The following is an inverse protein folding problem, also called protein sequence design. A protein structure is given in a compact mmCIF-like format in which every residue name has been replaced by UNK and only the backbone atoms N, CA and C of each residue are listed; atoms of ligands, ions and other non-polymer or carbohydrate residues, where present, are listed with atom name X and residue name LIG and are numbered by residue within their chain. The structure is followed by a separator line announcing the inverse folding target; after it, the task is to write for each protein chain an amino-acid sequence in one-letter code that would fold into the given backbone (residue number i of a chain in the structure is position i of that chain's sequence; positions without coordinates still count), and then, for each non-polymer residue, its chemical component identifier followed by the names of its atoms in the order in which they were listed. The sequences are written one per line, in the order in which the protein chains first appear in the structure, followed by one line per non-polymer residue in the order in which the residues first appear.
data_IF_852247814488
#
_entry.id   IF_852247814488
#
_cell.length_a   1.000
_cell.length_b   1.000
_cell.length_c   1.000
_cell.angle_alpha   90.00
_cell.angle_beta   90.00
_cell.angle_gamma   90.00
#
_symmetry.space_group_name_H-M   'P 1'
#
loop_
_entity.id
_entity.type
_entity.pdbx_description
1 polymer ?
#
# COMPACT_ATOMS: atom_id res chain seq x y z
N UNK A 1 34.09 -6.85 -24.33
CA UNK A 1 33.81 -8.25 -24.00
C UNK A 1 34.34 -9.26 -25.59
N UNK A 2 34.71 -10.09 -25.45
CA UNK A 2 34.80 -10.94 -25.98
C UNK A 2 33.53 -11.33 -27.21
N UNK A 3 33.80 -11.89 -28.47
CA UNK A 3 32.58 -12.50 -29.00
C UNK A 3 31.61 -13.37 -28.10
N UNK A 4 32.27 -14.26 -27.67
CA UNK A 4 31.77 -15.17 -26.61
C UNK A 4 31.19 -14.58 -25.30
N UNK A 5 31.69 -13.99 -24.66
CA UNK A 5 31.02 -13.38 -23.83
C UNK A 5 29.72 -12.29 -23.77
N UNK A 6 29.58 -11.57 -25.09
CA UNK A 6 28.21 -10.89 -25.67
C UNK A 6 26.78 -12.12 -25.61
N UNK A 7 27.49 -12.88 -25.93
CA UNK A 7 26.57 -13.88 -26.13
C UNK A 7 25.87 -15.19 -24.91
N UNK A 8 26.88 -15.29 -23.76
CA UNK A 8 26.71 -15.92 -22.74
C UNK A 8 26.08 -14.14 -21.90
N UNK A 9 26.04 -13.17 -21.77
CA UNK A 9 25.81 -12.20 -21.59
C UNK A 9 24.62 -11.60 -22.03
N UNK A 10 23.97 -12.13 -22.88
CA UNK A 10 22.63 -11.49 -23.64
C UNK A 10 21.53 -12.98 -22.91
N UNK A 11 21.95 -14.15 -22.53
CA UNK A 11 21.08 -14.62 -21.62
C UNK A 11 20.44 -14.01 -20.45
N UNK A 12 21.86 -13.70 -19.88
CA UNK A 12 21.84 -13.68 -17.99
C UNK A 12 21.15 -11.90 -18.02
N UNK A 13 21.80 -11.09 -18.87
CA UNK A 13 20.90 -10.22 -19.03
C UNK A 13 19.66 -9.88 -19.58
N UNK A 14 19.13 -10.68 -20.50
CA UNK A 14 17.16 -10.91 -20.32
C UNK A 14 17.03 -11.20 -19.33
N UNK A 15 17.34 -12.20 -18.39
CA UNK A 15 16.61 -12.83 -17.54
C UNK A 15 16.55 -11.90 -16.42
N UNK A 16 17.64 -11.27 -15.99
CA UNK A 16 17.88 -9.64 -14.98
C UNK A 16 17.35 -9.08 -15.83
N UNK A 17 16.85 -8.59 -16.71
CA UNK A 17 15.71 -7.28 -16.92
C UNK A 17 14.78 -7.50 -16.76
N UNK A 18 14.03 -9.03 -17.19
CA UNK A 18 13.05 -9.74 -16.57
C UNK A 18 12.54 -9.66 -15.06
N UNK A 19 13.41 -10.14 -14.53
CA UNK A 19 13.25 -9.77 -13.08
C UNK A 19 13.19 -8.51 -12.19
N UNK A 20 13.88 -7.76 -12.82
CA UNK A 20 14.05 -6.15 -12.47
C UNK A 20 12.51 -5.77 -12.86
N UNK A 21 12.07 -6.13 -14.24
CA UNK A 21 10.73 -5.42 -14.48
C UNK A 21 9.48 -6.04 -13.74
N UNK A 22 9.61 -7.32 -13.45
CA UNK A 22 8.48 -7.85 -12.29
C UNK A 22 8.38 -7.15 -11.17
N UNK A 23 9.71 -6.16 -10.72
CA UNK A 23 9.79 -5.50 -9.65
C UNK A 23 9.08 -4.38 -9.77
N UNK A 24 9.52 -3.83 -10.84
CA UNK A 24 8.93 -2.70 -11.54
C UNK A 24 7.00 -2.66 -11.39
N UNK A 25 6.60 -3.96 -12.40
CA UNK A 25 5.13 -3.56 -12.32
C UNK A 25 4.51 -4.06 -11.09
N UNK A 26 5.29 -5.10 -10.06
CA UNK A 26 4.52 -4.72 -8.44
C UNK A 26 4.52 -3.45 -7.89
N UNK A 27 5.00 -2.16 -8.73
CA UNK A 27 5.08 -0.91 -7.58
C UNK A 27 6.74 -0.49 -6.47
N UNK A 28 7.35 -1.48 -6.65
CA UNK A 28 8.49 -1.59 -6.21
C UNK A 28 9.72 -0.69 -6.67
N UNK A 29 9.52 -0.25 -7.59
CA UNK A 29 10.56 0.16 -8.12
C UNK A 29 11.65 1.73 -7.82
N UNK A 30 11.42 1.74 -6.39
CA UNK A 30 11.70 2.60 -5.53
C UNK A 30 12.90 2.22 -4.61
N UNK A 31 12.60 0.73 -4.42
CA UNK A 31 14.01 -0.40 -4.08
C UNK A 31 14.95 -0.72 -3.73
N UNK A 32 16.05 -0.05 -3.53
CA UNK A 32 17.36 -0.49 -3.73
C UNK A 32 17.70 -2.32 -3.75
N UNK A 33 18.72 -2.91 -4.38
CA UNK A 33 18.90 -4.03 -4.19
C UNK A 33 19.25 -5.08 -3.14
N UNK A 34 20.03 -4.00 -2.45
CA UNK A 34 21.05 -4.08 -1.41
C UNK A 34 20.11 -4.05 -0.03
N UNK A 35 18.83 -3.30 -0.05
CA UNK A 35 17.53 -3.39 1.21
C UNK A 35 17.47 -4.62 1.68
N UNK A 36 17.73 -4.46 2.47
CA UNK A 36 17.79 -5.75 3.77
C UNK A 36 16.08 -6.24 3.99
N UNK A 37 15.93 -7.58 3.83
CA UNK A 37 14.58 -8.37 4.08
C UNK A 37 14.05 -7.54 5.08
N UNK A 38 14.44 -7.92 6.42
CA UNK A 38 14.01 -7.33 7.76
C UNK A 38 13.35 -6.06 7.62
N UNK A 39 13.84 -4.86 6.78
CA UNK A 39 13.37 -3.38 6.73
C UNK A 39 11.98 -3.16 5.73
N UNK A 40 11.79 -4.89 5.67
CA UNK A 40 10.58 -4.20 4.28
C UNK A 40 9.14 -4.04 5.14
N UNK A 41 8.30 -3.85 4.44
CA UNK A 41 6.95 -3.77 5.22
C UNK A 41 6.39 -5.30 4.86
N UNK A 42 5.15 -5.64 5.57
CA UNK A 42 4.35 -6.01 5.05
C UNK A 42 3.88 -6.71 3.74
N UNK A 43 3.26 -4.89 2.59
CA UNK A 43 3.27 -5.10 2.04
C UNK A 43 4.32 -5.51 0.74
N UNK A 44 5.36 -4.48 1.14
CA UNK A 44 6.85 -5.03 0.13
C UNK A 44 6.88 -5.83 0.11
N UNK A 45 6.84 -7.16 1.26
CA UNK A 45 7.23 -8.41 1.04
C UNK A 45 6.14 -8.99 -0.01
N UNK A 46 5.05 -9.21 0.59
CA UNK A 46 4.53 -9.69 -0.30
C UNK A 46 4.16 -9.82 -1.79
N UNK A 47 4.41 -8.11 -2.23
CA UNK A 47 4.94 -7.65 -3.59
C UNK A 47 6.03 -8.42 -4.45
N UNK A 48 7.26 -8.65 -3.46
CA UNK A 48 8.39 -9.10 -3.93
C UNK A 48 8.03 -10.85 -3.88
N UNK A 49 7.11 -11.46 -2.96
CA UNK A 49 6.94 -12.98 -3.56
C UNK A 49 6.05 -13.05 -4.78
N UNK A 50 5.29 -11.94 -4.96
CA UNK A 50 4.40 -11.98 -6.23
C UNK A 50 5.01 -11.81 -7.68
N UNK A 51 6.33 -10.82 -7.34
CA UNK A 51 7.38 -10.84 -8.74
C UNK A 51 7.78 -12.12 -8.71
N UNK A 52 8.24 -12.43 -7.76
CA UNK A 52 8.74 -14.14 -7.97
C UNK A 52 7.93 -14.83 -8.23
N UNK A 53 6.82 -15.08 -8.06
CA UNK A 53 6.28 -15.95 -8.80
C UNK A 53 5.97 -15.53 -10.21
N UNK A 54 5.36 -14.24 -10.69
CA UNK A 54 5.39 -14.38 -11.94
C UNK A 54 6.49 -15.00 -12.87
N UNK A 55 8.00 -14.59 -12.49
CA UNK A 55 8.91 -14.94 -12.81
C UNK A 55 9.26 -16.89 -12.81
N UNK A 56 8.38 -17.27 -11.70
CA UNK A 56 8.77 -18.70 -11.58
C UNK A 56 8.08 -19.40 -13.29
N UNK A 57 6.87 -18.67 -13.71
CA UNK A 57 6.33 -18.96 -14.71
C UNK A 57 6.15 -20.17 -14.76
N UNK A 58 5.09 -20.68 -13.65
CA UNK A 58 3.99 -21.60 -12.98
C UNK A 58 3.11 -21.53 -14.12
N UNK A 59 2.57 -22.83 -14.25
CA UNK A 59 0.92 -22.59 -15.38
C UNK A 59 0.18 -24.32 -14.45
N UNK A 60 -1.30 -23.82 -14.56
CA UNK A 60 -2.15 -24.54 -13.54
C UNK A 60 -1.44 -24.61 -12.23
N UNK A 61 -1.07 -23.92 -11.81
CA UNK A 61 -1.56 -23.48 -10.47
C UNK A 61 -2.28 -22.71 -9.49
N UNK A 62 -2.40 -22.61 -8.23
CA UNK A 62 -3.58 -21.88 -7.38
C UNK A 62 -3.42 -20.87 -6.87
N UNK A 63 -3.54 -19.44 -7.24
CA UNK A 63 -2.29 -18.49 -6.39
C UNK A 63 -3.68 -18.32 -5.39
N UNK A 64 -3.38 -17.99 -4.05
CA UNK A 64 -4.70 -17.38 -2.80
C UNK A 64 -3.74 -16.04 -2.37
N UNK A 65 -4.11 -14.95 -2.49
CA UNK A 65 -3.28 -13.80 -2.08
C UNK A 65 -4.48 -13.13 -0.83
N UNK A 66 -3.97 -12.35 0.11
CA UNK A 66 -4.60 -12.29 1.20
C UNK A 66 -4.20 -10.62 1.30
N UNK A 67 -5.21 -9.72 0.83
CA UNK A 67 -4.76 -8.15 0.35
C UNK A 67 -3.98 -7.30 -0.22
N UNK A 68 -3.68 -8.25 -1.13
CA UNK A 68 -2.10 -7.32 -1.88
C UNK A 68 -1.83 -6.35 -2.19
N UNK A 69 -3.24 -4.96 -2.31
CA UNK A 69 -2.93 -3.78 -2.40
C UNK A 69 -2.68 -2.84 -0.98
N UNK A 70 -2.41 -3.74 0.02
CA UNK A 70 -1.98 -3.52 1.35
C UNK A 70 -0.57 -2.45 1.16
N UNK A 71 -0.86 -1.29 1.95
CA UNK A 71 0.67 -0.12 1.74
C UNK A 71 0.69 0.17 -0.07
N UNK A 72 -0.16 0.04 -1.24
CA UNK A 72 -0.08 0.05 -2.50
C UNK A 72 -1.06 1.58 -2.06
N UNK A 73 -0.88 2.71 -3.61
CA UNK A 73 -1.50 3.52 -3.43
C UNK A 73 -2.41 3.38 -4.50
N UNK A 74 -3.37 4.04 -4.48
CA UNK A 74 -4.63 3.99 -5.99
C UNK A 74 -4.04 4.42 -7.16
N UNK A 75 -3.29 5.12 -7.29
CA UNK A 75 -2.15 5.35 -8.70
C UNK A 75 -1.90 4.07 -9.38
N UNK A 76 -1.24 3.32 -8.27
CA UNK A 76 -0.47 2.13 -8.46
C UNK A 76 -0.90 0.78 -8.22
N UNK A 77 -2.39 0.74 -8.34
CA UNK A 77 -3.92 -0.58 -7.95
C UNK A 77 -3.34 -1.20 -9.49
N UNK A 78 -3.73 0.15 -10.73
CA UNK A 78 -3.87 -0.61 -12.19
C UNK A 78 -2.48 -1.73 -12.05
N UNK A 79 -1.55 -1.44 -11.69
CA UNK A 79 0.10 -2.31 -11.58
C UNK A 79 -0.42 -3.29 -11.28
N UNK A 80 -0.45 -3.82 -10.63
CA UNK A 80 -1.18 -4.90 -9.31
C UNK A 80 -2.48 -5.96 -9.75
N UNK A 81 -3.45 -4.97 -10.47
CA UNK A 81 -4.40 -5.31 -11.44
C UNK A 81 -3.76 -6.49 -12.28
N UNK A 82 -2.41 -5.67 -13.90
CA UNK A 82 -2.48 -5.96 -14.77
C UNK A 82 -1.58 -7.31 -13.95
N UNK A 83 -0.59 -7.28 -12.83
CA UNK A 83 -0.03 -8.77 -12.20
C UNK A 83 -0.72 -9.51 -12.43
N UNK A 84 -2.10 -9.19 -11.56
CA UNK A 84 -2.97 -10.41 -11.07
C UNK A 84 -3.73 -11.24 -12.62
N UNK A 85 -4.04 -10.34 -13.79
CA UNK A 85 -4.39 -10.88 -15.25
C UNK A 85 -2.98 -11.98 -15.34
N UNK A 86 -2.09 -10.75 -15.57
CA UNK A 86 -0.65 -12.00 -16.32
C UNK A 86 -0.66 -13.19 -15.22
N UNK A 87 -0.82 -13.48 -14.40
CA UNK A 87 -1.01 -14.89 -13.73
C UNK A 87 -2.04 -15.85 -14.18
N UNK A 88 -3.11 -15.15 -14.02
CA UNK A 88 -4.68 -15.80 -14.81
C UNK A 88 -3.89 -16.12 -16.13
N UNK A 89 -3.85 -15.33 -17.11
CA UNK A 89 -3.42 -15.57 -18.31
C UNK A 89 -2.29 -16.46 -18.75
N UNK A 90 -1.15 -17.13 -17.93
CA UNK A 90 -0.47 -18.00 -17.90
C UNK A 90 -1.15 -19.35 -17.51
N UNK A 91 -2.50 -19.45 -17.53
CA UNK A 91 -3.03 -20.42 -17.09
C UNK A 91 -3.20 -20.58 -15.56
N UNK A 92 -3.32 -19.90 -14.62
CA UNK A 92 -3.10 -20.17 -13.24
C UNK A 92 -4.71 -19.48 -12.64
N UNK A 93 -4.85 -20.27 -11.70
CA UNK A 93 -6.20 -19.74 -10.92
C UNK A 93 -5.55 -18.97 -9.85
N UNK A 94 -6.48 -18.06 -9.85
CA UNK A 94 -6.28 -16.66 -9.32
C UNK A 94 -7.37 -16.21 -7.91
N UNK A 95 -7.06 -16.79 -6.51
CA UNK A 95 -7.98 -16.21 -5.47
C UNK A 95 -7.74 -15.17 -5.03
N UNK A 96 -8.18 -14.17 -4.69
CA UNK A 96 -7.63 -12.64 -3.90
C UNK A 96 -8.82 -12.67 -3.19
N UNK A 97 -8.40 -12.34 -1.52
CA UNK A 97 -8.60 -11.32 -0.81
C UNK A 97 -8.63 -10.02 -1.03
N UNK A 98 -10.01 -9.05 -1.38
CA UNK A 98 -9.83 -7.93 -1.11
C UNK A 98 -10.75 -7.28 -0.92
N UNK A 99 -10.58 -5.63 -0.28
CA UNK A 99 -11.68 -4.58 -0.13
C UNK A 99 -11.36 -3.08 -0.94
N UNK A 100 -10.41 -3.02 -1.75
CA UNK A 100 -10.21 -2.28 -3.46
C UNK A 100 -11.27 -2.78 -3.84
N UNK A 101 -12.00 -1.07 -4.19
CA UNK A 101 -12.92 -1.37 -5.21
C UNK A 101 -12.67 -1.51 -6.68
N UNK A 102 -10.87 -0.78 -7.19
CA UNK A 102 -10.84 -1.18 -8.83
C UNK A 102 -10.61 -2.64 -8.74
N UNK A 103 -9.87 -3.13 -7.84
CA UNK A 103 -9.50 -4.57 -7.90
C UNK A 103 -10.49 -5.04 -8.05
N UNK A 104 -12.02 -5.18 -7.18
CA UNK A 104 -13.00 -5.97 -6.94
C UNK A 104 -13.72 -5.87 -8.81
N UNK A 105 -13.66 -4.55 -9.09
CA UNK A 105 -14.60 -4.34 -10.78
C UNK A 105 -13.96 -4.92 -11.50
N UNK A 106 -11.87 -5.13 -11.15
CA UNK A 106 -11.26 -5.98 -12.43
C UNK A 106 -11.72 -7.44 -12.52
N UNK A 107 -12.16 -7.89 -11.11
CA UNK A 107 -12.23 -9.34 -11.09
C UNK A 107 -13.08 -10.11 -12.29
N UNK A 108 -13.18 -11.18 -12.78
CA UNK A 108 -13.69 -12.25 -13.32
C UNK A 108 -14.86 -12.54 -12.62
N UNK A 109 -14.92 -12.71 -10.99
CA UNK A 109 -15.91 -13.52 -10.37
C UNK A 109 -15.69 -13.07 -8.32
N UNK A 110 -16.90 -12.54 -8.60
CA UNK A 110 -16.87 -12.13 -7.11
C UNK A 110 -17.26 -12.91 -5.97
N UNK A 111 -17.10 -13.28 -4.70
CA UNK A 111 -17.68 -14.15 -4.10
C UNK A 111 -17.54 -13.10 -2.63
N UNK A 112 -18.53 -12.90 -1.68
CA UNK A 112 -19.05 -11.98 -0.86
C UNK A 112 -19.44 -12.77 -0.04
N UNK A 113 -18.66 -12.82 1.47
CA UNK A 113 -18.82 -13.12 2.54
C UNK A 113 -19.40 -12.38 3.61
N UNK A 114 -20.37 -12.74 4.49
CA UNK A 114 -21.18 -11.56 5.25
C UNK A 114 -22.66 -12.45 6.28
N UNK A 115 -23.39 -11.71 6.63
CA UNK A 115 -23.55 -10.41 6.22
C UNK A 115 -23.17 -9.34 7.24
N UNK A 116 -22.48 -10.17 8.20
CA UNK A 116 -21.87 -9.54 9.49
C UNK A 116 -20.53 -9.97 9.54
N UNK A 117 -19.82 -9.58 10.22
CA UNK A 117 -18.29 -10.42 10.66
C UNK A 117 -19.07 -11.59 12.33
N UNK A 118 -17.84 -11.76 12.40
CA UNK A 118 -17.64 -13.14 13.44
C UNK A 118 -18.87 -13.80 13.52
N UNK A 119 -19.93 -13.80 14.45
CA UNK A 119 -20.60 -15.30 14.67
C UNK A 119 -21.84 -14.97 13.90
N UNK A 120 -21.69 -13.85 13.06
CA UNK A 120 -23.04 -13.25 12.31
C UNK A 120 -22.67 -12.74 11.22
N UNK A 121 -21.60 -13.67 10.47
CA UNK A 121 -21.01 -14.03 9.15
C UNK A 121 -20.95 -15.19 9.23
N UNK A 122 -19.94 -15.44 7.79
CA UNK A 122 -19.55 -16.83 7.61
C UNK A 122 -20.83 -17.58 7.07
N UNK A 123 -21.66 -17.04 6.14
CA UNK A 123 -22.69 -17.23 4.95
C UNK A 123 -22.12 -16.48 3.62
N UNK A 124 -22.40 -17.12 2.63
CA UNK A 124 -22.14 -16.50 1.17
C UNK A 124 -23.62 -15.54 0.70
N UNK A 125 -23.06 -14.31 0.88
CA UNK A 125 -24.18 -13.29 0.80
C UNK A 125 -24.65 -12.83 -0.93
N UNK A 126 -23.53 -13.16 -1.56
CA UNK A 126 -23.30 -13.07 -2.99
C UNK A 126 -22.24 -14.14 -4.14
N UNK A 127 -22.42 -14.21 -4.61
CA UNK A 127 -21.61 -15.07 -5.93
C UNK A 127 -21.58 -15.22 -6.90
N UNK A 128 -20.74 -14.40 -8.17
CA UNK A 128 -21.30 -14.45 -9.48
C UNK A 128 -20.47 -13.46 -10.42
N UNK A 129 -21.00 -13.38 -11.61
CA UNK A 129 -19.85 -12.54 -12.51
C UNK A 129 -20.21 -10.59 -12.00
N UNK A 130 -19.30 -10.36 -12.00
CA UNK A 130 -19.03 -8.62 -11.92
C UNK A 130 -19.27 -7.63 -12.72
N UNK A 131 -20.08 -8.05 -13.86
CA UNK A 131 -20.69 -7.74 -14.62
C UNK A 131 -22.03 -7.19 -14.49
N UNK A 132 -22.40 -8.86 -13.99
CA UNK A 132 -24.00 -8.68 -13.64
C UNK A 132 -24.24 -8.44 -11.84
N UNK A 133 -23.60 -7.38 -11.72
CA UNK A 133 -24.24 -6.87 -10.48
C UNK A 133 -26.09 -5.84 -10.26
N UNK A 134 -26.65 -6.73 -9.72
CA UNK A 134 -27.97 -6.07 -9.45
C UNK A 134 -27.80 -5.27 -8.70
N UNK A 135 -28.92 -4.03 -8.23
CA UNK A 135 -29.71 -3.25 -7.20
C UNK A 135 -30.32 -4.40 -6.22
N UNK A 136 -30.33 -3.54 -4.81
CA UNK A 136 -31.25 -4.11 -4.23
C UNK A 136 -30.54 -5.73 -3.47
N UNK A 137 -29.60 -5.68 -3.78
CA UNK A 137 -28.74 -6.80 -3.32
C UNK A 137 -28.64 -7.09 -1.59
N UNK A 138 -28.46 -8.25 -0.88
CA UNK A 138 -28.34 -8.36 0.42
C UNK A 138 -27.10 -7.92 0.73
N UNK A 139 -26.02 -7.81 -0.12
CA UNK A 139 -24.89 -8.13 -0.40
C UNK A 139 -24.21 -6.45 -0.03
N UNK A 140 -23.43 -6.13 1.50
CA UNK A 140 -23.37 -4.55 1.52
C UNK A 140 -21.90 -4.24 0.66
N UNK A 141 -21.07 -4.91 -0.49
CA UNK A 141 -20.51 -4.70 -1.10
C UNK A 141 -20.82 -4.58 -2.78
N UNK A 142 -21.57 -5.28 -2.99
CA UNK A 142 -22.61 -5.10 -4.01
C UNK A 142 -23.70 -3.31 -4.04
N UNK A 143 -23.87 -2.84 -3.19
CA UNK A 143 -24.66 -2.16 -2.86
C UNK A 143 -23.33 -0.94 -2.26
N UNK A 144 -22.35 -0.77 -2.52
CA UNK A 144 -21.39 0.07 -2.37
C UNK A 144 -20.84 0.27 -3.87
N UNK A 145 -20.86 -0.71 -4.64
CA UNK A 145 -20.49 -1.15 -5.89
C UNK A 145 -21.51 -0.71 -6.86
N UNK A 146 -22.99 -0.64 -6.95
CA UNK A 146 -23.98 -0.08 -7.39
C UNK A 146 -24.23 1.63 -7.05
N UNK A 147 -23.58 1.73 -5.83
CA UNK A 147 -23.60 3.11 -5.27
C UNK A 147 -25.02 3.59 -4.87
N UNK A 148 -25.28 2.28 -4.65
CA UNK A 148 -26.65 2.21 -3.62
C UNK A 148 -26.75 3.05 -1.90
N UNK A 149 -25.39 2.35 -1.94
CA UNK A 149 -24.69 2.79 -0.35
C UNK A 149 -23.55 3.85 -0.89
N UNK A 150 -23.30 4.89 -0.20
CA UNK A 150 -21.73 5.67 -0.24
C UNK A 150 -21.30 6.48 0.94
N UNK A 151 -20.28 6.61 1.12
CA UNK A 151 -19.35 7.19 2.09
C UNK A 151 -20.04 8.90 2.31
N UNK A 152 -20.66 9.36 2.91
CA UNK A 152 -20.72 10.85 3.13
C UNK A 152 -19.78 11.43 3.39
N UNK A 153 -19.32 12.20 2.28
CA UNK A 153 -18.39 13.31 2.65
C UNK A 153 -19.00 14.20 3.47
N UNK A 154 -17.97 15.23 4.89
CA UNK A 154 -18.77 15.89 5.86
C UNK A 154 -18.57 17.25 5.24
N UNK A 155 -19.69 18.01 5.72
CA UNK A 155 -19.94 19.18 4.87
C UNK A 155 -19.36 20.29 5.52
N UNK A 156 -18.42 19.84 6.71
CA UNK A 156 -17.96 20.87 7.69
C UNK A 156 -16.41 20.55 7.60
N UNK A 157 -14.96 21.22 7.53
CA UNK A 157 -13.76 21.15 8.46
C UNK A 157 -13.84 21.76 9.52
N UNK A 158 -13.37 21.59 10.62
CA UNK A 158 -12.79 22.49 12.14
C UNK A 158 -12.14 23.00 11.33
N UNK A 159 -12.07 24.50 11.84
CA UNK A 159 -10.40 25.64 11.40
C UNK A 159 -9.74 25.11 12.86
N UNK A 160 -8.59 25.55 12.54
CA UNK A 160 -7.75 25.04 13.32
C UNK A 160 -6.70 26.07 13.77
N UNK A 161 -6.08 26.34 14.82
CA UNK A 161 -5.16 27.50 15.28
C UNK A 161 -3.76 27.41 15.72
N UNK A 162 -3.88 26.09 16.29
CA UNK A 162 -2.45 25.47 16.79
C UNK A 162 -1.64 24.23 16.34
N UNK A 163 -0.49 24.31 16.27
CA UNK A 163 0.20 23.24 15.45
C UNK A 163 1.52 22.56 16.05
N UNK A 164 2.25 21.93 15.98
CA UNK A 164 3.29 20.95 15.91
C UNK A 164 3.90 21.09 14.60
N UNK A 165 5.30 21.72 14.46
CA UNK A 165 5.95 21.89 13.41
C UNK A 165 7.58 21.11 13.60
N UNK A 166 7.44 20.61 12.32
CA UNK A 166 8.68 19.70 12.44
C UNK A 166 9.75 20.31 10.85
N UNK A 167 11.06 20.83 11.65
CA UNK A 167 11.40 21.35 10.73
C UNK A 167 12.79 20.86 10.07
N UNK A 168 13.08 20.74 9.17
CA UNK A 168 14.33 20.20 8.33
C UNK A 168 14.22 18.82 8.33
N UNK A 169 13.29 18.11 8.24
CA UNK A 169 13.17 16.61 8.15
C UNK A 169 13.98 16.12 6.97
N UNK A 170 14.74 15.17 7.27
CA UNK A 170 16.12 14.34 6.79
C UNK A 170 16.12 13.13 6.71
N UNK A 171 15.22 12.01 7.02
CA UNK A 171 15.37 10.78 7.72
C UNK A 171 15.47 10.36 6.18
N UNK A 172 16.05 9.17 5.49
CA UNK A 172 15.93 8.35 4.62
C UNK A 172 15.71 9.48 3.18
N UNK A 173 14.64 9.41 3.06
CA UNK A 173 15.17 10.36 1.25
C UNK A 173 14.18 11.73 1.32
N UNK A 174 13.97 11.63 2.91
CA UNK A 174 13.46 13.19 2.93
C UNK A 174 13.96 14.58 2.57
N UNK A 175 14.12 15.78 1.91
CA UNK A 175 14.79 16.22 1.26
C UNK A 175 14.76 17.81 2.34
N UNK A 176 14.82 17.93 3.80
CA UNK A 176 14.91 18.53 4.77
C UNK A 176 13.67 19.40 4.71
N UNK A 177 12.90 18.92 4.61
CA UNK A 177 11.53 19.73 4.63
C UNK A 177 10.75 19.84 5.80
N UNK A 178 10.01 21.08 5.71
CA UNK A 178 9.39 21.45 6.98
C UNK A 178 8.17 21.40 6.78
N UNK A 179 7.45 20.64 8.04
CA UNK A 179 5.64 20.13 7.90
C UNK A 179 5.42 21.04 9.51
N UNK A 180 4.36 21.06 8.78
CA UNK A 180 2.98 21.55 10.11
C UNK A 180 1.81 20.45 10.37
N UNK A 181 1.96 20.18 11.24
CA UNK A 181 0.60 19.15 11.79
C UNK A 181 -0.76 19.70 12.62
N UNK A 182 -1.65 20.65 12.19
CA UNK A 182 -2.56 20.76 12.55
C UNK A 182 -3.03 20.43 13.84
N UNK A 183 -3.05 20.46 15.13
CA UNK A 183 -4.14 19.94 16.37
C UNK A 183 -5.55 19.97 16.68
N UNK A 184 -5.76 19.03 17.18
CA UNK A 184 -7.52 19.24 17.11
C UNK A 184 -8.37 19.10 15.91
N UNK A 185 -7.74 18.59 14.51
CA UNK A 185 -8.51 18.36 13.53
C UNK A 185 -7.38 17.02 13.14
N UNK A 186 -8.18 15.86 12.08
CA UNK A 186 -8.06 14.78 11.38
C UNK A 186 -7.16 15.39 10.16
N UNK A 187 -6.00 15.20 10.24
CA UNK A 187 -5.02 15.28 9.19
C UNK A 187 -4.07 14.15 8.64
N UNK A 188 -4.87 13.68 7.55
CA UNK A 188 -4.20 12.76 6.58
C UNK A 188 -2.89 13.08 6.03
N UNK A 189 -1.76 11.67 6.26
CA UNK A 189 -0.70 11.99 5.58
C UNK A 189 -0.69 11.32 4.02
N UNK A 190 -0.63 11.52 3.06
CA UNK A 190 -1.10 10.83 1.85
C UNK A 190 0.56 10.77 0.98
N UNK A 191 0.21 9.90 -0.04
CA UNK A 191 1.45 10.24 -1.37
C UNK A 191 2.04 8.64 -1.71
N UNK A 192 2.52 8.34 -2.58
CA UNK A 192 2.73 7.36 -3.26
C UNK A 192 3.85 6.59 -2.53
N UNK A 193 3.78 4.64 -2.56
CA UNK A 193 4.84 4.05 -2.04
C UNK A 193 6.28 4.71 -2.01
N UNK A 194 7.04 4.54 -0.67
CA UNK A 194 8.32 5.20 -0.98
C UNK A 194 8.45 6.28 -1.05
N UNK A 195 7.23 7.56 -0.76
CA UNK A 195 7.70 8.72 -0.58
C UNK A 195 8.13 9.70 1.06
N UNK A 196 8.44 8.69 1.85
CA UNK A 196 8.91 9.05 2.93
C UNK A 196 7.75 9.72 3.80
N UNK A 197 7.02 8.79 3.54
CA UNK A 197 4.98 8.61 4.47
C UNK A 197 6.06 8.33 6.41
N UNK A 198 5.92 7.28 6.36
CA UNK A 198 6.35 6.77 7.42
C UNK A 198 8.17 7.04 8.07
N UNK A 199 8.50 7.64 7.12
CA UNK A 199 10.11 8.09 7.20
C UNK A 199 9.57 9.66 8.31
N UNK A 200 8.56 10.07 7.72
CA UNK A 200 8.04 11.51 8.23
C UNK A 200 7.25 11.27 9.64
N UNK A 201 6.00 10.42 9.78
CA UNK A 201 5.27 10.22 10.37
C UNK A 201 5.26 9.74 11.75
N UNK A 202 6.50 8.65 11.53
CA UNK A 202 6.64 6.85 12.74
C UNK A 202 7.88 7.77 13.00
N UNK A 203 9.01 8.07 12.24
CA UNK A 203 10.59 7.85 12.24
C UNK A 203 10.57 9.42 12.75
N UNK A 204 9.95 10.17 12.59
CA UNK A 204 10.13 11.84 12.62
C UNK A 204 9.17 12.48 13.98
N UNK A 205 8.17 12.57 13.09
CA UNK A 205 7.22 12.84 14.25
C UNK A 205 6.91 12.47 15.43
N UNK A 206 6.63 11.22 15.34
CA UNK A 206 5.95 10.58 16.68
C UNK A 206 7.51 10.03 17.43
N UNK A 207 8.37 10.07 17.05
CA UNK A 207 9.93 9.85 18.08
C UNK A 207 9.99 10.87 18.59
N UNK A 208 9.76 12.03 17.68
CA UNK A 208 9.84 13.48 18.10
C UNK A 208 9.40 13.88 19.43
N UNK A 209 7.99 13.98 19.13
CA UNK A 209 6.71 14.19 20.40
C UNK A 209 6.96 13.03 21.28
N UNK A 210 7.67 11.77 21.07
CA UNK A 210 7.32 11.09 21.73
C UNK A 210 8.40 10.92 23.01
N UNK A 211 9.83 11.77 22.63
CA UNK A 211 10.75 11.85 23.42
C UNK A 211 10.58 13.05 23.65
N UNK A 212 9.58 14.23 23.37
CA UNK A 212 9.31 15.62 24.40
C UNK A 212 8.84 14.99 25.60
N UNK A 213 7.69 14.13 25.38
CA UNK A 213 6.60 13.79 26.47
C UNK A 213 7.83 12.67 27.54
N UNK A 214 8.83 12.19 27.30
CA UNK A 214 9.65 11.00 27.75
C UNK A 214 10.67 12.02 28.70
N UNK A 215 10.46 13.05 28.60
CA UNK A 215 11.81 14.42 29.39
C UNK A 215 13.01 13.63 28.53
N UNK A 216 13.43 13.23 27.76
CA UNK A 216 14.71 12.88 26.84
C UNK A 216 15.73 14.21 26.39
N UNK A 217 16.31 14.49 27.26
CA UNK A 217 17.24 15.61 26.78
C UNK A 217 17.94 16.05 25.43
N UNK A 218 17.86 15.17 24.47
CA UNK A 218 18.74 14.75 23.54
C UNK A 218 17.79 14.10 21.95
N UNK A 219 17.14 15.74 21.25
CA UNK A 219 17.05 14.59 19.85
C UNK A 219 17.93 14.10 18.98
N UNK A 220 17.91 13.13 18.61
CA UNK A 220 18.17 12.31 17.64
C UNK A 220 17.65 11.80 16.87
N UNK A 221 16.80 13.02 16.52
CA UNK A 221 15.56 12.43 15.25
C UNK A 221 16.64 13.61 13.88
N UNK A 222 16.40 12.78 13.16
CA UNK A 222 16.83 13.39 12.03
C UNK A 222 15.95 14.60 11.16
N UNK A 223 16.01 15.32 12.14
CA UNK A 223 15.07 16.59 11.88
C UNK A 223 16.01 17.78 12.44
N UNK A 224 15.77 19.48 11.99
CA UNK A 224 16.71 20.63 12.60
C UNK A 224 15.99 20.97 14.06
N UNK A 225 14.52 20.94 14.06
CA UNK A 225 13.96 21.59 15.37
C UNK A 225 12.61 20.61 15.27
N UNK A 226 11.48 20.30 16.49
CA UNK A 226 10.04 20.04 16.30
C UNK A 226 9.47 21.24 17.33
N UNK A 227 9.16 22.10 17.04
CA UNK A 227 8.24 23.24 17.69
C UNK A 227 6.99 23.00 17.42
N UNK A 228 6.68 24.56 18.46
CA UNK A 228 5.22 24.97 18.27
C UNK A 228 3.87 24.39 19.76
N UNK A 229 2.65 24.04 19.58
CA UNK A 229 1.86 23.68 20.60
C UNK A 229 2.25 22.60 21.18
N UNK A 230 3.42 21.75 21.48
CA UNK A 230 3.61 20.55 22.20
C UNK A 230 2.95 20.49 23.38
N UNK A 231 3.08 21.89 24.20
CA UNK A 231 2.04 21.82 26.28
C UNK A 231 1.07 21.33 25.89
N UNK A 232 0.39 21.01 24.81
CA UNK A 232 -1.60 21.03 24.56
C UNK A 232 -1.56 19.39 23.90
N UNK A 233 -0.50 18.59 23.71
CA UNK A 233 -0.23 17.10 23.29
C UNK A 233 -0.19 16.24 25.00
N UNK A 234 -0.72 16.83 25.75
CA UNK A 234 -0.44 16.08 27.64
C UNK A 234 -1.37 15.04 27.22
N UNK A 235 -1.07 14.07 28.15
CA UNK A 235 -1.45 12.79 28.77
C UNK A 235 -2.02 12.64 30.14
#
# INVERSE_FOLDING_TARGET
MDANDAVIAKRLLAEINSRLRFLLDVGLGYLTLDRLSSTLSGGESQRINLATSLGSSLVGSLYILDEPSIGLHSRDTDLLIKVLCQLKDLGNTVVVVEHDEEIIRAADYIIDIGPKAGRLGGEVVYQGDVNNLQHSSDSYTVRYLTGEEKIEIPSYRRPWNNFIEVHGARRNNLKGIDVKFPLNVMTVVTGVSGSGKSSLVRDIFYEGVKRYLDDVTRLTVDCSSIDGDLNMIVV
#
